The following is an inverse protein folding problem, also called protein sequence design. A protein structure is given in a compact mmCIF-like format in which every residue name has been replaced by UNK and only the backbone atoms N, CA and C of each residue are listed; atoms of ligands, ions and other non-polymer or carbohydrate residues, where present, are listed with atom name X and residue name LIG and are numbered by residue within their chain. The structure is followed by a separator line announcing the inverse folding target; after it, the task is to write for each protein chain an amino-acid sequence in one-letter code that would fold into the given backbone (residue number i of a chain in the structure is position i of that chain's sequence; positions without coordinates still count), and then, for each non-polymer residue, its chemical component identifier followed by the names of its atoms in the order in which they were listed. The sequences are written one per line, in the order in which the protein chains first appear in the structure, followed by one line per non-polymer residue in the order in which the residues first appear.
data_IF_052803023013
#
_entry.id   IF_052803023013
#
_cell.length_a   1.000
_cell.length_b   1.000
_cell.length_c   1.000
_cell.angle_alpha   90.00
_cell.angle_beta   90.00
_cell.angle_gamma   90.00
#
_symmetry.space_group_name_H-M   'P 1'
#
loop_
_entity.id
_entity.type
_entity.pdbx_description
1 polymer ?
#
# COMPACT_ATOMS: atom_id res chain seq x y z
N UNK A 1 -41.81 50.85 -50.18
CA UNK A 1 -41.02 50.00 -50.29
C UNK A 1 -40.07 50.63 -49.05
N UNK A 2 -40.21 49.79 -48.10
CA UNK A 2 -38.93 50.59 -46.66
C UNK A 2 -38.54 49.22 -46.18
N UNK A 3 -37.97 48.14 -46.62
CA UNK A 3 -37.51 47.12 -45.78
C UNK A 3 -35.70 47.39 -45.52
N UNK A 4 -35.35 48.13 -44.16
CA UNK A 4 -34.02 47.98 -43.84
C UNK A 4 -34.52 48.37 -42.26
N UNK A 5 -33.58 47.58 -41.65
CA UNK A 5 -33.36 47.61 -39.89
C UNK A 5 -34.93 47.01 -38.90
N UNK A 6 -34.56 45.71 -38.71
CA UNK A 6 -34.65 45.57 -37.28
C UNK A 6 -34.32 44.33 -37.13
N UNK A 7 -33.31 44.22 -36.67
CA UNK A 7 -32.16 43.73 -35.88
C UNK A 7 -31.88 44.28 -35.02
N UNK A 8 -32.75 44.48 -33.52
CA UNK A 8 -32.36 45.10 -32.22
C UNK A 8 -32.78 44.11 -31.33
N UNK A 9 -31.93 43.66 -30.85
CA UNK A 9 -31.59 43.20 -29.23
C UNK A 9 -32.21 42.34 -28.79
N UNK A 10 -31.99 41.13 -28.69
CA UNK A 10 -32.00 40.22 -27.68
C UNK A 10 -30.49 39.18 -27.69
N UNK A 11 -29.36 39.84 -27.00
CA UNK A 11 -28.39 38.87 -26.48
C UNK A 11 -28.20 39.08 -25.04
N UNK A 12 -29.10 39.14 -23.65
CA UNK A 12 -28.53 39.26 -22.59
C UNK A 12 -29.16 38.65 -21.49
N UNK A 13 -30.01 37.96 -21.97
CA UNK A 13 -31.13 37.42 -20.47
C UNK A 13 -30.83 35.31 -20.41
N UNK A 14 -29.30 35.33 -20.44
CA UNK A 14 -29.17 33.65 -20.38
C UNK A 14 -27.49 33.92 -19.45
N UNK A 15 -27.67 34.62 -18.46
CA UNK A 15 -27.66 34.16 -16.54
C UNK A 15 -28.46 33.73 -16.54
N UNK A 16 -28.29 32.39 -16.30
CA UNK A 16 -29.38 31.27 -15.47
C UNK A 16 -27.97 31.67 -14.43
N UNK A 17 -29.36 33.11 -13.71
CA UNK A 17 -28.84 32.60 -11.98
C UNK A 17 -28.69 30.94 -11.62
N UNK A 18 -27.47 31.00 -10.90
CA UNK A 18 -26.74 29.47 -10.70
C UNK A 18 -27.84 29.05 -9.36
N UNK A 19 -28.42 28.38 -9.65
CA UNK A 19 -29.76 27.57 -8.90
C UNK A 19 -29.54 27.45 -7.48
N UNK A 20 -29.46 28.19 -6.41
CA UNK A 20 -28.75 27.44 -5.38
C UNK A 20 -29.16 26.32 -4.79
N UNK A 21 -28.67 24.93 -4.72
CA UNK A 21 -29.13 24.02 -4.52
C UNK A 21 -29.98 23.78 -3.30
N UNK A 22 -30.82 22.50 -3.33
CA UNK A 22 -31.69 22.57 -2.57
C UNK A 22 -30.97 21.90 -1.21
N UNK A 23 -32.11 21.88 0.13
CA UNK A 23 -31.39 21.78 1.27
C UNK A 23 -31.01 20.41 1.66
N UNK A 24 -31.78 19.86 1.67
CA UNK A 24 -31.13 18.44 1.46
C UNK A 24 -29.59 17.93 0.85
N UNK A 25 -30.13 18.71 -0.70
CA UNK A 25 -28.57 18.42 -1.45
C UNK A 25 -27.16 19.38 -1.20
N UNK A 26 -27.46 20.15 -0.05
CA UNK A 26 -26.53 21.23 0.03
C UNK A 26 -26.20 20.23 1.60
N UNK A 27 -27.03 19.76 2.14
CA UNK A 27 -26.58 18.86 3.47
C UNK A 27 -25.59 17.70 3.14
N UNK A 28 -26.07 16.81 2.74
CA UNK A 28 -25.61 15.85 2.03
C UNK A 28 -24.07 15.88 1.36
N UNK A 29 -24.13 17.05 1.03
CA UNK A 29 -22.65 17.44 0.01
C UNK A 29 -21.74 17.95 0.67
N UNK A 30 -21.96 18.80 2.00
CA UNK A 30 -21.45 19.08 2.94
C UNK A 30 -21.04 18.25 3.98
N UNK A 31 -21.85 17.10 4.44
CA UNK A 31 -21.34 16.40 5.03
C UNK A 31 -20.37 15.21 4.45
N UNK A 32 -20.61 15.21 3.10
CA UNK A 32 -19.54 14.06 2.29
C UNK A 32 -18.16 14.57 2.13
N UNK A 33 -18.14 16.29 1.57
CA UNK A 33 -17.24 17.15 1.06
C UNK A 33 -16.41 17.09 2.89
N UNK A 34 -16.54 17.40 4.38
CA UNK A 34 -16.52 17.29 5.54
C UNK A 34 -15.92 16.34 5.70
N UNK A 35 -16.28 14.62 5.50
CA UNK A 35 -15.85 14.26 5.69
C UNK A 35 -14.84 13.59 4.92
N UNK A 36 -15.07 13.94 3.60
CA UNK A 36 -13.20 13.78 2.79
C UNK A 36 -12.06 14.65 2.91
N UNK A 37 -12.00 16.35 3.74
CA UNK A 37 -11.38 16.36 4.62
C UNK A 37 -11.05 16.23 5.68
N UNK A 38 -11.43 15.02 6.21
CA UNK A 38 -11.19 15.01 7.39
C UNK A 38 -9.43 14.98 8.00
N UNK A 39 -8.90 14.98 9.25
CA UNK A 39 -7.69 14.45 9.09
C UNK A 39 -7.11 13.17 8.81
N UNK A 40 -6.12 13.23 7.93
CA UNK A 40 -5.67 11.95 7.32
C UNK A 40 -4.34 11.63 8.22
N UNK A 41 -3.78 10.32 7.99
CA UNK A 41 -2.79 9.69 8.67
C UNK A 41 -1.44 10.01 8.06
N UNK A 42 -1.60 10.30 6.36
CA UNK A 42 -0.66 10.69 5.77
C UNK A 42 -0.60 12.08 4.94
N UNK A 43 0.68 13.06 4.72
CA UNK A 43 0.09 14.39 4.06
C UNK A 43 -0.06 13.65 2.58
N UNK A 44 -1.26 14.26 2.05
CA UNK A 44 -1.73 13.79 0.73
C UNK A 44 -0.91 14.52 -0.59
N UNK A 45 -0.83 13.76 -1.58
CA UNK A 45 -0.72 14.60 -2.71
C UNK A 45 -2.58 15.63 -3.08
N UNK A 46 -2.14 16.71 -4.09
CA UNK A 46 -3.33 17.33 -4.91
C UNK A 46 -4.16 15.75 -5.30
N UNK A 47 -4.10 15.32 -6.18
CA UNK A 47 -4.62 14.61 -6.83
C UNK A 47 -4.99 13.36 -5.85
N UNK A 48 -4.50 13.00 -5.29
CA UNK A 48 -5.17 12.18 -3.94
C UNK A 48 -6.47 12.60 -3.63
N UNK A 49 -5.73 13.33 -2.78
CA UNK A 49 -7.45 14.00 -2.24
C UNK A 49 -8.21 14.55 -3.28
N UNK A 50 -8.12 15.21 -4.74
CA UNK A 50 -9.16 15.32 -5.72
C UNK A 50 -10.18 14.11 -6.06
N UNK A 51 -9.43 12.82 -6.00
CA UNK A 51 -9.86 11.64 -6.34
C UNK A 51 -10.85 11.43 -5.16
N UNK A 52 -10.71 11.51 -3.75
CA UNK A 52 -11.17 10.94 -2.68
C UNK A 52 -12.02 12.06 -2.49
N UNK A 53 -11.99 13.13 -2.80
CA UNK A 53 -13.42 14.42 -2.34
C UNK A 53 -14.47 14.14 -3.56
N UNK A 54 -13.90 13.58 -4.77
CA UNK A 54 -14.94 13.76 -6.38
C UNK A 54 -15.42 12.36 -5.83
N UNK A 55 -15.19 11.41 -5.51
CA UNK A 55 -15.25 10.41 -5.10
C UNK A 55 -16.62 10.59 -3.95
N UNK A 56 -16.52 11.13 -2.83
CA UNK A 56 -17.44 11.51 -1.50
C UNK A 56 -18.36 12.83 -2.48
N UNK A 57 -17.98 13.18 -3.09
CA UNK A 57 -18.81 14.38 -3.49
C UNK A 57 -20.22 13.52 -4.57
N UNK A 58 -19.17 12.85 -5.43
CA UNK A 58 -20.38 11.92 -6.53
C UNK A 58 -21.31 10.53 -5.29
N UNK A 59 -20.88 9.61 -4.53
CA UNK A 59 -21.52 9.29 -3.57
C UNK A 59 -22.92 10.29 -3.28
N UNK A 60 -22.32 11.44 -2.34
CA UNK A 60 -23.59 12.43 -1.66
C UNK A 60 -24.64 12.75 -2.67
N UNK A 61 -23.92 13.06 -3.95
CA UNK A 61 -24.79 13.51 -4.80
C UNK A 61 -26.04 12.14 -5.15
N UNK A 62 -25.08 11.07 -5.33
CA UNK A 62 -26.15 9.87 -5.31
C UNK A 62 -27.26 9.66 -4.39
N UNK A 63 -26.89 9.50 -2.91
CA UNK A 63 -27.67 9.54 -1.63
C UNK A 63 -28.49 10.39 -1.82
N UNK A 64 -28.17 12.15 -2.45
CA UNK A 64 -29.11 13.20 -2.36
C UNK A 64 -30.76 12.85 -3.55
N UNK A 65 -29.96 11.84 -4.40
CA UNK A 65 -31.00 11.60 -5.35
C UNK A 65 -32.05 10.09 -4.97
N UNK A 66 -31.07 9.22 -4.49
CA UNK A 66 -32.06 8.26 -3.87
C UNK A 66 -33.11 8.66 -2.56
N UNK A 67 -32.52 9.64 -1.34
CA UNK A 67 -33.24 10.25 -0.34
C UNK A 67 -34.68 10.57 -1.23
N UNK A 68 -34.78 11.35 -2.38
CA UNK A 68 -35.15 11.75 -3.10
C UNK A 68 -36.21 10.82 -4.07
N UNK A 69 -36.17 9.83 -3.63
CA UNK A 69 -36.68 8.62 -4.91
C UNK A 69 -37.88 7.79 -3.64
N UNK A 70 -37.28 8.30 -2.28
CA UNK A 70 -37.75 7.52 -1.51
C UNK A 70 -38.62 8.43 -0.51
N UNK A 71 -38.91 10.26 -0.89
CA UNK A 71 -40.09 10.61 -0.74
C UNK A 71 -39.51 11.70 0.82
N UNK A 72 -38.43 11.62 0.70
CA UNK A 72 -37.48 12.56 1.93
C UNK A 72 -37.30 14.13 0.98
N UNK A 73 -37.85 15.07 0.98
CA UNK A 73 -38.75 16.01 0.75
C UNK A 73 -37.36 17.18 0.37
N UNK A 74 -37.58 18.10 -0.27
CA UNK A 74 -36.27 18.84 -0.75
C UNK A 74 -36.05 19.65 0.49
N UNK A 75 -36.53 19.90 1.81
CA UNK A 75 -36.13 20.95 2.47
C UNK A 75 -37.11 22.35 1.79
N UNK A 76 -37.51 23.11 2.95
CA UNK A 76 -37.68 24.53 3.09
C UNK A 76 -37.35 25.33 2.08
N UNK A 77 -38.07 25.68 0.62
CA UNK A 77 -37.39 26.59 -0.03
C UNK A 77 -37.00 27.90 0.55
N UNK A 78 -37.77 28.20 1.27
CA UNK A 78 -37.40 29.40 1.98
C UNK A 78 -35.58 29.60 2.50
N UNK A 79 -35.41 28.26 3.18
CA UNK A 79 -34.09 28.12 3.97
C UNK A 79 -32.85 27.88 2.73
N UNK A 80 -32.96 27.71 1.46
CA UNK A 80 -31.76 27.03 0.17
C UNK A 80 -30.67 28.02 0.37
N UNK A 81 -30.95 29.79 0.31
CA UNK A 81 -30.00 30.07 0.42
C UNK A 81 -29.24 30.27 1.71
N UNK A 82 -29.97 30.39 2.85
CA UNK A 82 -29.36 30.09 4.43
C UNK A 82 -28.30 29.01 4.39
N UNK A 83 -29.10 27.92 3.90
CA UNK A 83 -28.24 26.60 3.81
C UNK A 83 -27.12 26.10 2.89
N UNK A 84 -27.25 27.01 1.91
CA UNK A 84 -26.09 27.36 0.90
C UNK A 84 -25.06 27.98 1.20
N UNK A 85 -25.32 29.18 1.74
CA UNK A 85 -24.52 29.85 2.76
C UNK A 85 -23.41 29.16 3.62
N UNK A 86 -24.37 28.70 5.02
CA UNK A 86 -23.53 27.84 5.89
C UNK A 86 -22.54 26.37 5.47
N UNK A 87 -23.51 26.01 4.17
CA UNK A 87 -22.26 24.73 3.65
C UNK A 87 -21.26 25.58 3.36
N UNK A 88 -21.26 26.44 2.72
CA UNK A 88 -20.05 27.02 2.17
C UNK A 88 -18.94 27.58 3.13
N UNK A 89 -19.43 28.09 3.99
CA UNK A 89 -18.67 28.87 5.21
C UNK A 89 -17.91 27.25 6.07
N UNK A 90 -19.22 26.33 6.10
CA UNK A 90 -18.49 24.55 6.60
C UNK A 90 -17.35 24.50 6.06
N UNK A 91 -17.43 24.54 4.26
CA UNK A 91 -16.25 23.70 3.28
C UNK A 91 -15.28 24.81 3.81
N UNK A 92 -15.45 25.88 3.75
CA UNK A 92 -14.20 27.05 3.27
C UNK A 92 -13.34 26.90 4.93
N UNK A 93 -14.18 26.45 5.85
CA UNK A 93 -13.28 26.37 6.93
C UNK A 93 -13.08 24.99 7.56
N UNK A 94 -13.45 23.83 6.71
CA UNK A 94 -12.56 22.22 6.34
C UNK A 94 -11.73 22.67 6.11
N UNK A 95 -12.04 23.11 4.70
CA UNK A 95 -10.55 23.58 3.95
C UNK A 95 -9.25 24.01 4.52
N UNK A 96 -9.37 25.24 5.59
CA UNK A 96 -8.70 25.93 6.64
C UNK A 96 -8.24 25.02 7.16
N UNK A 97 -8.91 23.93 8.15
CA UNK A 97 -8.73 22.91 8.96
C UNK A 97 -7.46 21.70 8.36
N UNK A 98 -7.85 21.11 7.18
CA UNK A 98 -7.27 20.43 6.25
C UNK A 98 -5.61 21.14 6.00
N UNK A 99 -5.81 22.33 5.67
CA UNK A 99 -4.69 22.86 5.21
C UNK A 99 -3.31 23.15 6.68
N UNK A 100 -4.22 23.52 7.85
CA UNK A 100 -3.15 23.47 8.79
C UNK A 100 -3.01 21.92 9.24
N UNK A 101 -3.99 20.68 9.15
CA UNK A 101 -3.77 19.18 9.17
C UNK A 101 -2.46 19.10 8.36
N UNK A 102 -2.65 19.03 7.51
CA UNK A 102 -1.68 18.98 6.01
C UNK A 102 -0.23 19.71 6.11
N UNK A 103 -0.50 20.59 6.82
CA UNK A 103 1.12 21.35 6.98
C UNK A 103 1.84 20.81 8.39
N UNK A 104 0.85 20.48 9.30
CA UNK A 104 1.45 20.10 10.44
C UNK A 104 1.33 18.60 10.08
N UNK A 105 1.52 17.80 9.51
CA UNK A 105 2.05 16.63 9.14
C UNK A 105 3.57 16.54 8.46
N UNK A 106 3.28 17.54 7.35
CA UNK A 106 4.83 18.11 6.42
C UNK A 106 5.78 18.31 6.94
N UNK A 107 4.98 19.33 8.65
CA UNK A 107 6.43 20.04 9.32
C UNK A 107 7.26 18.55 10.01
N UNK A 108 6.40 18.21 10.45
CA UNK A 108 7.02 17.31 11.14
C UNK A 108 7.61 15.90 10.50
N UNK A 109 7.09 15.38 9.08
CA UNK A 109 7.92 15.12 8.24
C UNK A 109 9.10 15.37 7.45
N UNK A 110 9.67 16.86 7.83
CA UNK A 110 10.28 17.72 7.00
C UNK A 110 10.10 18.14 5.68
N UNK A 111 9.10 18.10 5.27
CA UNK A 111 8.76 18.36 3.90
C UNK A 111 7.95 19.73 3.50
N UNK A 112 8.13 19.84 2.48
CA UNK A 112 7.28 21.78 2.22
C UNK A 112 5.93 21.76 2.45
N UNK A 113 5.53 22.43 2.79
CA UNK A 113 4.07 22.93 3.06
C UNK A 113 3.16 23.36 2.12
N UNK A 114 1.75 23.28 1.94
CA UNK A 114 0.99 23.34 0.75
C UNK A 114 0.53 24.75 0.20
N UNK A 115 0.87 24.87 -1.05
CA UNK A 115 0.80 26.01 -1.52
C UNK A 115 -1.15 26.62 -2.02
N UNK A 116 -1.39 27.07 -2.43
CA UNK A 116 -2.50 27.45 -3.07
C UNK A 116 -2.79 26.91 -4.08
N UNK A 117 -1.97 26.55 -4.73
CA UNK A 117 -2.21 25.74 -6.32
C UNK A 117 -2.10 23.85 -5.73
N UNK A 118 -2.60 23.66 -4.64
CA UNK A 118 -2.62 22.36 -4.00
C UNK A 118 -4.53 22.09 -4.02
N UNK A 119 -4.83 23.31 -3.70
CA UNK A 119 -6.31 23.57 -3.33
C UNK A 119 -7.13 23.75 -5.14
N UNK A 120 -6.53 24.34 -5.60
CA UNK A 120 -6.87 24.25 -7.05
C UNK A 120 -6.89 22.81 -7.72
N UNK A 121 -5.66 22.55 -7.75
CA UNK A 121 -5.53 21.52 -8.71
C UNK A 121 -6.95 19.76 -7.83
N UNK A 122 -6.63 19.97 -6.17
CA UNK A 122 -8.00 19.30 -5.44
C UNK A 122 -9.27 19.96 -6.25
N UNK A 123 -9.97 21.10 -6.14
CA UNK A 123 -11.13 21.36 -6.55
C UNK A 123 -11.05 21.17 -8.01
N UNK A 124 -10.39 21.14 -9.05
CA UNK A 124 -10.31 20.83 -10.02
C UNK A 124 -10.69 19.39 -10.80
N UNK A 125 -9.80 18.50 -9.93
CA UNK A 125 -9.73 17.42 -10.00
C UNK A 125 -11.13 16.50 -9.28
N UNK A 126 -11.58 16.65 -8.95
CA UNK A 126 -12.88 16.38 -7.50
C UNK A 126 -13.56 17.13 -8.25
N UNK A 127 -14.14 18.16 -9.35
CA UNK A 127 -15.03 18.07 -10.24
C UNK A 127 -15.01 17.28 -11.38
N UNK A 128 -13.90 17.34 -11.78
CA UNK A 128 -13.83 16.51 -12.66
C UNK A 128 -14.32 15.00 -12.90
N UNK A 129 -13.52 14.37 -11.55
CA UNK A 129 -13.98 13.22 -10.90
C UNK A 129 -15.44 12.83 -10.63
N UNK A 130 -15.91 13.50 -9.90
CA UNK A 130 -17.39 14.38 -9.57
C UNK A 130 -18.33 14.11 -10.90
N UNK A 131 -18.22 14.83 -11.57
CA UNK A 131 -18.64 14.65 -12.90
C UNK A 131 -18.73 13.84 -13.47
N UNK A 132 -17.81 13.24 -13.85
CA UNK A 132 -17.27 11.68 -14.54
C UNK A 132 -18.37 10.47 -13.89
N UNK A 133 -18.01 10.30 -12.62
CA UNK A 133 -19.01 9.00 -12.07
C UNK A 133 -20.22 9.52 -12.00
N UNK A 134 -21.11 10.81 -11.96
CA UNK A 134 -22.42 11.30 -11.99
C UNK A 134 -22.95 11.00 -13.43
N UNK A 135 -21.87 11.43 -14.24
CA UNK A 135 -22.43 10.90 -15.57
C UNK A 135 -22.41 9.62 -16.26
N UNK A 136 -21.47 8.63 -16.22
CA UNK A 136 -21.91 7.24 -15.66
C UNK A 136 -22.60 6.98 -15.18
N UNK A 137 -23.51 7.16 -14.11
CA UNK A 137 -23.52 6.60 -13.29
C UNK A 137 -25.55 7.05 -13.89
N UNK A 138 -25.59 8.01 -14.24
CA UNK A 138 -26.93 8.71 -14.88
C UNK A 138 -27.06 7.98 -16.09
N UNK A 139 -26.00 8.21 -17.08
CA UNK A 139 -26.10 7.30 -18.16
C UNK A 139 -26.77 5.68 -18.51
N UNK A 140 -25.87 5.00 -17.62
CA UNK A 140 -26.15 3.77 -17.04
C UNK A 140 -28.05 4.11 -16.88
N UNK A 141 -28.11 4.84 -15.84
CA UNK A 141 -29.69 4.61 -15.36
C UNK A 141 -30.63 5.03 -16.43
N UNK A 142 -30.08 6.11 -17.57
CA UNK A 142 -30.98 6.24 -18.94
C UNK A 142 -30.74 5.22 -19.49
N UNK A 143 -29.96 4.20 -20.02
CA UNK A 143 -30.37 3.43 -20.72
C UNK A 143 -30.72 2.05 -20.23
N UNK A 144 -30.88 1.69 -18.59
CA UNK A 144 -31.77 0.75 -17.97
C UNK A 144 -33.10 1.52 -18.14
N UNK A 145 -33.57 2.30 -17.70
CA UNK A 145 -34.66 2.87 -17.96
C UNK A 145 -35.65 2.52 -19.52
N UNK A 146 -34.57 2.90 -20.48
CA UNK A 146 -35.13 2.71 -21.56
C UNK A 146 -34.99 1.52 -22.25
N UNK A 147 -34.32 0.20 -21.82
CA UNK A 147 -34.50 -1.23 -21.84
C UNK A 147 -36.02 -1.92 -21.65
N UNK A 148 -36.27 -1.41 -20.14
CA UNK A 148 -37.44 -1.99 -19.12
C UNK A 148 -36.65 -2.88 -18.49
N UNK A 149 -37.35 -3.06 -17.33
CA UNK A 149 -36.87 -3.74 -15.80
C UNK A 149 -36.50 -5.24 -16.42
N UNK A 150 -37.37 -6.17 -17.05
CA UNK A 150 -37.04 -7.27 -17.29
C UNK A 150 -35.78 -7.55 -18.30
N UNK A 151 -35.76 -6.30 -19.43
CA UNK A 151 -34.62 -6.91 -20.36
C UNK A 151 -33.06 -6.21 -19.56
N UNK A 152 -33.25 -5.13 -18.62
CA UNK A 152 -32.70 -4.88 -18.15
C UNK A 152 -31.77 -5.74 -17.08
N UNK A 153 -32.80 -6.34 -16.59
CA UNK A 153 -31.90 -7.31 -15.21
C UNK A 153 -30.98 -8.51 -16.41
N UNK A 154 -32.14 -8.99 -17.43
CA UNK A 154 -31.56 -9.92 -18.38
C UNK A 154 -30.04 -9.88 -18.90
N UNK A 155 -30.10 -8.20 -19.20
CA UNK A 155 -28.99 -7.56 -19.57
C UNK A 155 -28.07 -7.74 -18.53
N UNK A 156 -27.92 -7.65 -17.45
CA UNK A 156 -27.33 -6.97 -15.96
C UNK A 156 -27.01 -8.28 -15.47
N UNK A 157 -27.82 -9.38 -15.78
CA UNK A 157 -26.74 -10.92 -15.50
C UNK A 157 -26.13 -11.56 -16.63
N UNK A 158 -26.39 -11.03 -17.81
CA UNK A 158 -25.07 -12.01 -19.01
C UNK A 158 -24.35 -10.32 -18.60
N UNK A 159 -24.60 -9.91 -18.35
CA UNK A 159 -22.85 -8.60 -18.61
C UNK A 159 -22.19 -8.81 -17.30
N UNK A 160 -23.06 -9.42 -16.01
CA UNK A 160 -22.32 -9.75 -14.74
C UNK A 160 -21.63 -11.43 -15.07
N UNK A 161 -22.54 -12.35 -15.70
CA UNK A 161 -21.80 -13.60 -15.90
C UNK A 161 -20.52 -13.48 -17.38
N UNK A 162 -20.38 -12.28 -17.84
CA UNK A 162 -19.43 -12.25 -19.02
C UNK A 162 -18.33 -11.41 -18.32
N UNK A 163 -18.35 -11.28 -17.81
CA UNK A 163 -17.86 -9.81 -16.37
C UNK A 163 -16.62 -11.20 -15.99
N UNK A 164 -17.54 -12.24 -15.09
CA UNK A 164 -17.29 -13.05 -14.79
C UNK A 164 -15.81 -13.73 -14.95
N UNK A 165 -16.44 -14.30 -16.44
CA UNK A 165 -15.98 -15.76 -16.69
C UNK A 165 -15.10 -15.11 -17.78
N UNK A 166 -15.08 -13.87 -18.51
CA UNK A 166 -14.19 -13.85 -19.79
C UNK A 166 -13.50 -12.51 -19.21
N UNK A 167 -14.31 -11.14 -18.82
CA UNK A 167 -13.48 -10.08 -17.91
C UNK A 167 -12.32 -10.39 -17.12
N UNK A 168 -13.14 -11.00 -16.47
CA UNK A 168 -12.00 -11.22 -14.41
C UNK A 168 -10.89 -11.93 -15.37
N UNK A 169 -10.86 -12.96 -15.60
CA UNK A 169 -9.66 -14.32 -16.38
C UNK A 169 -8.74 -13.22 -17.36
N UNK A 170 -9.81 -12.87 -18.29
CA UNK A 170 -8.97 -12.01 -19.04
C UNK A 170 -8.05 -10.86 -18.31
N UNK A 171 -8.67 -9.75 -17.47
CA UNK A 171 -8.09 -8.77 -16.71
C UNK A 171 -7.20 -9.55 -15.92
N UNK A 172 -7.54 -10.53 -15.01
CA UNK A 172 -5.93 -11.35 -14.15
C UNK A 172 -5.26 -11.84 -15.20
N UNK A 173 -5.28 -12.65 -16.09
CA UNK A 173 -3.67 -13.08 -17.14
C UNK A 173 -3.25 -11.51 -17.53
N UNK A 174 -4.10 -10.85 -17.78
CA UNK A 174 -3.25 -9.83 -18.32
C UNK A 174 -1.97 -9.05 -17.62
N UNK A 175 -2.88 -9.10 -16.24
CA UNK A 175 -2.61 -8.32 -14.97
C UNK A 175 -0.75 -9.51 -14.57
N UNK A 176 -1.24 -10.88 -14.86
CA UNK A 176 -0.34 -11.36 -14.94
C UNK A 176 1.04 -11.35 -15.32
N UNK A 177 0.85 -11.31 -17.04
CA UNK A 177 1.35 -11.23 -17.72
C UNK A 177 2.40 -9.45 -17.72
N UNK A 178 1.40 -8.36 -17.42
CA UNK A 178 2.07 -7.39 -17.55
C UNK A 178 3.12 -6.84 -16.13
N UNK A 179 2.76 -7.73 -14.58
CA UNK A 179 3.54 -7.73 -14.02
C UNK A 179 4.96 -8.85 -14.45
N UNK A 180 4.36 -9.66 -14.52
CA UNK A 180 6.37 -10.36 -15.06
C UNK A 180 6.82 -9.76 -16.16
N UNK A 181 6.28 -9.12 -16.88
CA UNK A 181 6.77 -8.32 -17.89
C UNK A 181 7.98 -7.14 -17.24
N UNK A 182 6.95 -6.61 -16.29
CA UNK A 182 7.59 -5.47 -15.05
C UNK A 182 8.51 -5.97 -14.71
N UNK A 183 8.64 -7.09 -14.40
CA UNK A 183 9.48 -7.95 -13.28
C UNK A 183 10.89 -8.28 -13.77
N UNK A 184 11.16 -8.85 -15.21
CA UNK A 184 11.72 -9.00 -16.03
C UNK A 184 12.61 -7.65 -16.88
N UNK A 185 12.15 -6.62 -16.49
CA UNK A 185 12.55 -5.19 -16.90
C UNK A 185 13.96 -5.33 -16.10
N UNK A 186 15.25 -5.05 -16.87
CA UNK A 186 16.56 -4.60 -16.30
C UNK A 186 16.89 -3.46 -16.38
N UNK A 187 16.98 -2.63 -15.51
CA UNK A 187 16.61 -1.16 -15.04
C UNK A 187 18.38 -1.03 -15.20
N UNK A 188 18.98 -0.41 -16.65
CA UNK A 188 19.92 -0.13 -16.67
C UNK A 188 20.93 0.88 -16.19
N UNK A 189 20.29 1.51 -15.28
CA UNK A 189 20.90 2.12 -13.91
C UNK A 189 21.62 1.29 -12.86
N UNK A 190 21.12 0.04 -13.01
CA UNK A 190 21.47 -1.23 -11.88
C UNK A 190 22.78 -2.25 -12.68
N UNK A 191 24.24 -2.01 -12.07
CA UNK A 191 25.09 -3.09 -12.39
C UNK A 191 25.19 -4.16 -11.93
N UNK A 192 25.68 -5.35 -12.58
CA UNK A 192 25.78 -6.61 -12.35
C UNK A 192 26.57 -6.57 -11.40
N UNK A 193 26.69 -7.44 -10.25
CA UNK A 193 27.78 -7.32 -8.78
C UNK A 193 28.77 -8.34 -10.08
N UNK A 194 30.01 -7.71 -9.71
CA UNK A 194 31.07 -8.66 -9.43
C UNK A 194 31.70 -9.25 -8.70
N UNK A 195 31.29 -8.76 -6.81
CA UNK A 195 31.68 -9.87 -6.31
C UNK A 195 30.92 -11.20 -6.45
N UNK A 196 31.51 -12.02 -5.59
CA UNK A 196 31.31 -13.33 -5.84
C UNK A 196 30.02 -13.50 -4.35
N UNK A 197 30.39 -12.73 -3.52
CA UNK A 197 29.31 -12.84 -2.44
C UNK A 197 28.17 -12.61 -2.44
N UNK A 198 27.70 -11.78 -4.14
CA UNK A 198 26.25 -11.55 -3.98
C UNK A 198 25.47 -12.25 -5.44
N UNK A 199 24.45 -12.43 -5.53
CA UNK A 199 23.53 -13.57 -6.40
C UNK A 199 23.84 -12.33 -8.01
N UNK A 200 23.61 -13.18 -8.97
CA UNK A 200 23.81 -12.68 -10.41
C UNK A 200 24.81 -12.71 -10.98
N UNK A 201 25.96 -12.63 -9.96
CA UNK A 201 27.91 -12.57 -10.33
C UNK A 201 28.10 -13.63 -11.40
N UNK A 202 28.91 -13.61 -12.36
CA UNK A 202 29.46 -14.48 -13.26
C UNK A 202 29.55 -15.52 -12.83
N UNK A 203 29.88 -16.03 -11.39
CA UNK A 203 29.98 -17.56 -9.94
C UNK A 203 28.96 -17.93 -9.27
N UNK A 204 27.53 -16.76 -9.87
CA UNK A 204 26.16 -17.33 -9.03
C UNK A 204 25.65 -18.17 -9.51
N UNK A 205 24.93 -19.34 -8.74
CA UNK A 205 24.14 -19.99 -9.33
C UNK A 205 22.73 -19.65 -10.54
N UNK A 206 22.54 -18.25 -9.61
CA UNK A 206 21.43 -17.49 -9.83
C UNK A 206 21.61 -16.70 -10.82
N UNK A 207 20.90 -16.97 -12.03
CA UNK A 207 21.78 -15.61 -13.38
C UNK A 207 21.06 -14.44 -12.75
N UNK A 208 21.41 -13.13 -13.26
CA UNK A 208 21.51 -11.46 -13.35
C UNK A 208 19.98 -11.47 -13.99
N UNK A 209 19.44 -12.00 -14.95
CA UNK A 209 18.27 -11.70 -15.68
C UNK A 209 17.17 -11.94 -14.98
N UNK A 210 17.33 -13.68 -14.25
CA UNK A 210 16.07 -14.09 -13.41
C UNK A 210 15.75 -13.68 -11.83
N UNK A 211 16.92 -12.64 -11.77
CA UNK A 211 16.58 -12.28 -10.10
C UNK A 211 14.85 -11.93 -10.44
N UNK A 212 14.90 -11.11 -11.27
CA UNK A 212 13.67 -10.17 -11.35
C UNK A 212 13.79 -8.40 -11.12
N UNK A 213 13.44 -7.55 -11.05
CA UNK A 213 13.51 -6.14 -10.62
C UNK A 213 13.81 -6.29 -8.99
N UNK A 214 13.43 -6.63 -8.28
CA UNK A 214 13.52 -6.26 -6.74
C UNK A 214 14.78 -7.13 -6.45
N UNK A 215 14.93 -8.09 -6.89
CA UNK A 215 16.06 -9.05 -6.70
C UNK A 215 17.43 -8.38 -6.81
N UNK A 216 17.17 -7.68 -8.38
CA UNK A 216 18.61 -7.23 -8.67
C UNK A 216 18.72 -5.69 -7.93
N UNK A 217 17.46 -4.69 -7.43
CA UNK A 217 17.61 -4.09 -6.73
C UNK A 217 18.82 -4.26 -5.16
N UNK A 218 18.13 -5.53 -5.02
CA UNK A 218 19.13 -6.49 -3.42
C UNK A 218 20.12 -6.03 -3.43
N UNK A 219 20.84 -7.01 -4.83
CA UNK A 219 22.11 -7.33 -4.62
C UNK A 219 23.00 -6.37 -5.37
N UNK A 220 22.34 -5.55 -6.12
CA UNK A 220 23.36 -4.04 -6.88
C UNK A 220 23.41 -2.83 -6.28
N UNK A 221 22.91 -2.80 -5.05
CA UNK A 221 22.99 -1.45 -4.04
C UNK A 221 24.97 -1.53 -3.85
N UNK A 222 25.16 -0.35 -4.05
CA UNK A 222 26.93 -0.64 -4.38
C UNK A 222 26.62 -0.45 -2.87
N UNK A 223 28.08 -1.25 -2.35
CA UNK A 223 28.90 -0.80 -1.17
C UNK A 223 30.01 -1.77 -1.16
N UNK A 224 31.11 -1.10 -0.26
CA UNK A 224 32.64 -1.65 -0.30
C UNK A 224 32.34 -2.59 0.85
N UNK A 225 31.18 -3.46 1.45
CA UNK A 225 30.78 -4.64 2.36
C UNK A 225 31.25 -5.81 1.92
N UNK A 226 31.35 -6.87 2.93
CA UNK A 226 31.48 -8.11 3.02
C UNK A 226 30.62 -8.69 3.01
N UNK A 227 29.77 -8.53 2.72
CA UNK A 227 27.96 -8.82 3.54
C UNK A 227 27.99 -10.11 2.20
N UNK A 228 26.90 -11.28 2.80
CA UNK A 228 26.81 -11.70 1.68
C UNK A 228 25.06 -11.76 1.70
N UNK A 229 24.97 -11.37 -0.34
CA UNK A 229 23.40 -10.95 -0.40
C UNK A 229 22.79 -11.85 -1.50
N UNK A 230 22.27 -13.08 -1.01
CA UNK A 230 21.88 -14.47 -1.59
C UNK A 230 20.40 -14.25 -2.09
N UNK A 231 20.04 -14.07 -3.37
CA UNK A 231 18.63 -14.03 -3.81
C UNK A 231 18.21 -14.78 -5.10
N UNK A 232 16.73 -15.55 -4.87
CA UNK A 232 16.40 -15.86 -5.70
C UNK A 232 15.60 -15.38 -6.01
N UNK A 233 15.18 -14.85 -7.68
CA UNK A 233 13.70 -14.37 -8.32
C UNK A 233 12.86 -15.80 -8.62
N UNK A 234 11.70 -15.38 -8.81
CA UNK A 234 10.71 -16.75 -9.68
C UNK A 234 11.18 -17.40 -10.70
N UNK A 235 11.73 -16.73 -11.72
CA UNK A 235 12.19 -17.49 -12.64
C UNK A 235 13.12 -17.93 -13.10
N UNK A 236 14.03 -17.95 -11.57
CA UNK A 236 15.14 -18.54 -11.51
C UNK A 236 15.25 -20.13 -11.06
N UNK A 237 14.18 -20.50 -10.94
CA UNK A 237 13.53 -22.16 -11.47
C UNK A 237 12.46 -22.16 -11.14
N UNK A 238 12.17 -23.58 -12.00
CA UNK A 238 10.62 -23.90 -12.04
C UNK A 238 9.58 -23.68 -10.85
N UNK A 239 9.67 -24.42 -9.62
CA UNK A 239 9.17 -24.49 -8.59
C UNK A 239 9.60 -24.37 -7.51
N UNK A 240 8.80 -23.85 -6.60
CA UNK A 240 9.49 -23.48 -5.19
C UNK A 240 10.34 -24.17 -4.11
N UNK A 241 9.78 -25.64 -3.96
CA UNK A 241 11.07 -26.24 -3.38
C UNK A 241 12.62 -26.61 -4.53
N UNK A 242 12.66 -26.30 -5.52
CA UNK A 242 13.83 -26.18 -6.68
C UNK A 242 14.08 -24.52 -6.62
N UNK A 243 13.25 -23.90 -6.32
CA UNK A 243 14.10 -22.15 -5.90
C UNK A 243 14.77 -22.29 -4.56
N UNK A 244 14.07 -22.54 -3.06
CA UNK A 244 14.76 -23.23 -1.83
C UNK A 244 16.04 -23.61 -1.93
N UNK A 245 16.04 -24.54 -2.67
CA UNK A 245 17.00 -25.65 -2.69
C UNK A 245 18.49 -24.85 -3.40
N UNK A 246 17.67 -24.17 -4.37
CA UNK A 246 18.98 -22.64 -5.27
C UNK A 246 19.27 -21.83 -4.41
N UNK A 247 18.28 -21.26 -3.46
CA UNK A 247 18.53 -20.19 -2.50
C UNK A 247 19.59 -20.78 -1.42
N UNK A 248 19.70 -21.87 -0.86
CA UNK A 248 20.33 -22.73 -0.21
C UNK A 248 21.67 -23.17 -0.15
N UNK A 249 21.28 -23.30 -1.74
CA UNK A 249 23.09 -23.62 -2.53
C UNK A 249 23.74 -22.45 -2.94
N UNK A 250 23.36 -21.05 -3.26
CA UNK A 250 23.72 -20.18 -3.47
C UNK A 250 24.11 -19.25 -2.29
N UNK A 251 23.68 -19.22 -1.34
CA UNK A 251 23.97 -18.98 0.56
C UNK A 251 24.84 -19.29 0.62
N UNK A 252 25.51 -20.82 0.29
CA UNK A 252 26.65 -21.41 0.48
C UNK A 252 27.52 -20.80 -0.13
N UNK A 253 27.09 -21.03 -1.54
CA UNK A 253 28.60 -21.05 -2.77
C UNK A 253 29.05 -19.18 -2.34
N UNK A 254 27.71 -18.34 -2.45
CA UNK A 254 28.33 -16.89 -1.67
C UNK A 254 29.24 -16.71 -0.23
N UNK A 255 29.61 -17.90 0.50
CA UNK A 255 30.48 -17.96 1.83
C UNK A 255 28.96 -17.26 3.25
N UNK A 256 27.92 -17.49 2.68
CA UNK A 256 27.46 -17.09 3.78
C UNK A 256 27.27 -18.14 5.05
N UNK A 257 27.64 -19.52 5.35
CA UNK A 257 27.53 -20.30 6.25
C UNK A 257 28.73 -20.23 6.93
N UNK A 258 29.70 -19.14 6.43
CA UNK A 258 31.13 -18.75 7.59
C UNK A 258 30.73 -17.17 8.00
N UNK A 259 29.75 -17.03 7.82
CA UNK A 259 29.60 -15.24 8.82
C UNK A 259 29.42 -16.00 10.50
N UNK A 260 29.30 -14.25 10.50
CA UNK A 260 28.73 -14.85 11.90
C UNK A 260 27.33 -14.84 12.37
N UNK A 261 26.39 -13.84 11.19
CA UNK A 261 24.97 -14.35 11.13
C UNK A 261 24.19 -14.70 10.27
N UNK A 262 22.85 -14.72 10.07
CA UNK A 262 22.31 -15.33 8.73
C UNK A 262 21.30 -14.89 9.00
N UNK A 263 20.43 -13.98 8.06
CA UNK A 263 19.50 -13.23 8.18
C UNK A 263 18.67 -13.95 6.98
N UNK A 264 17.57 -14.76 7.04
CA UNK A 264 15.91 -15.12 6.33
C UNK A 264 15.61 -13.71 6.42
N UNK A 265 15.80 -12.79 5.02
CA UNK A 265 14.70 -11.84 4.75
C UNK A 265 13.34 -12.53 3.60
N UNK A 266 12.34 -12.16 4.73
CA UNK A 266 11.04 -12.53 3.47
C UNK A 266 10.62 -11.31 3.04
N UNK A 267 10.78 -11.22 1.68
CA UNK A 267 10.13 -9.74 0.73
C UNK A 267 8.77 -9.47 1.04
N UNK A 268 8.39 -8.68 0.57
CA UNK A 268 6.81 -8.30 0.21
C UNK A 268 6.66 -8.83 -1.14
N UNK A 269 5.61 -9.12 -1.39
CA UNK A 269 4.72 -9.68 -2.55
C UNK A 269 5.70 -9.58 -3.89
N UNK A 270 6.25 -8.21 -4.31
CA UNK A 270 6.90 -8.31 -5.60
C UNK A 270 8.71 -8.86 -5.60
N UNK A 271 8.87 -9.36 -4.10
CA UNK A 271 10.09 -9.87 -4.07
C UNK A 271 11.19 -8.45 -3.62
N UNK A 272 10.37 -7.32 -2.85
CA UNK A 272 10.74 -6.35 -2.33
C UNK A 272 11.50 -6.15 -0.80
N UNK A 273 12.70 -6.40 -0.52
CA UNK A 273 13.44 -6.40 0.56
C UNK A 273 13.55 -4.56 0.90
N UNK A 274 13.76 -4.18 1.86
CA UNK A 274 14.02 -2.49 2.01
C UNK A 274 15.57 -2.65 1.87
N UNK A 275 16.40 -1.63 1.42
CA UNK A 275 17.59 -1.45 1.22
C UNK A 275 18.04 -0.80 2.55
N UNK A 276 17.08 0.02 3.45
CA UNK A 276 17.38 0.73 5.03
C UNK A 276 17.77 -0.49 6.15
N UNK A 277 16.79 -1.95 5.52
CA UNK A 277 16.60 -2.95 6.59
C UNK A 277 18.03 -3.69 6.37
N UNK A 278 18.51 -4.05 5.07
CA UNK A 278 19.79 -4.33 4.67
C UNK A 278 20.81 -3.80 4.97
N UNK A 279 21.08 -2.30 5.01
CA UNK A 279 21.91 -1.75 5.48
C UNK A 279 21.96 -1.19 6.85
N UNK A 280 20.92 -1.75 8.01
CA UNK A 280 20.56 -2.04 9.48
C UNK A 280 21.35 -2.53 9.57
N UNK A 281 21.36 -4.40 8.95
CA UNK A 281 21.80 -5.38 8.87
C UNK A 281 23.25 -5.37 9.12
N UNK A 282 23.71 -5.01 7.71
CA UNK A 282 25.24 -5.05 7.28
C UNK A 282 25.96 -4.18 8.99
N UNK A 283 25.49 -2.84 8.78
CA UNK A 283 25.91 -2.20 9.73
C UNK A 283 25.77 -2.65 11.65
N UNK A 284 24.44 -3.61 11.80
CA UNK A 284 24.62 -4.18 13.31
C UNK A 284 25.68 -5.58 13.28
N UNK A 285 25.58 -6.13 12.61
CA UNK A 285 26.94 -6.93 12.39
C UNK A 285 28.38 -6.89 11.29
N UNK A 286 29.01 -6.28 11.64
CA UNK A 286 30.15 -5.19 10.73
C UNK A 286 30.19 -5.90 9.76
N UNK A 287 29.04 -5.60 8.68
CA UNK A 287 29.06 -6.36 7.21
C UNK A 287 29.57 -7.99 7.35
N UNK A 288 29.52 -9.12 8.84
CA UNK A 288 30.06 -9.90 8.95
C UNK A 288 28.38 -10.71 9.22
N UNK A 289 27.52 -10.65 7.92
CA UNK A 289 25.91 -11.15 7.82
C UNK A 289 26.07 -11.76 6.30
N UNK A 290 25.21 -12.37 6.40
CA UNK A 290 24.20 -13.30 5.10
C UNK A 290 22.84 -12.80 5.02
N UNK A 291 22.27 -12.18 3.99
CA UNK A 291 21.25 -11.85 3.41
C UNK A 291 20.68 -12.91 3.07
N UNK A 292 19.44 -13.60 2.75
CA UNK A 292 18.85 -14.21 2.34
C UNK A 292 17.37 -14.33 1.92
N UNK A 293 17.07 -13.84 0.49
CA UNK A 293 15.52 -13.69 -0.19
C UNK A 293 15.15 -14.64 -1.33
N UNK A 294 13.52 -14.76 -1.27
CA UNK A 294 13.41 -15.28 -2.34
C UNK A 294 12.06 -15.14 -2.39
N UNK A 295 11.80 -14.30 -3.77
CA UNK A 295 10.25 -14.12 -4.40
C UNK A 295 9.66 -15.31 -4.63
N UNK A 296 8.04 -14.79 -4.27
CA UNK A 296 7.26 -15.75 -4.19
C UNK A 296 6.35 -15.13 -5.11
N UNK A 297 6.10 -14.26 -5.33
CA UNK A 297 4.74 -13.23 -6.60
C UNK A 297 5.40 -12.37 -7.45
N UNK A 298 4.74 -12.34 -8.55
CA UNK A 298 5.18 -11.04 -9.46
C UNK A 298 3.92 -9.77 -8.65
N UNK A 299 2.96 -10.35 -8.26
CA UNK A 299 2.15 -9.26 -8.26
C UNK A 299 2.50 -7.95 -7.31
N UNK A 300 2.37 -7.02 -7.31
CA UNK A 300 2.79 -5.86 -6.65
C UNK A 300 1.97 -5.75 -4.89
N UNK A 301 2.92 -5.18 -4.10
CA UNK A 301 2.45 -5.29 -2.58
C UNK A 301 1.17 -5.23 -2.23
N UNK A 302 0.16 -3.74 -2.61
CA UNK A 302 -0.73 -3.83 -2.39
C UNK A 302 -1.91 -5.08 -2.36
N UNK A 303 -1.27 -5.65 -3.81
CA UNK A 303 -2.45 -6.41 -4.73
C UNK A 303 -2.37 -7.98 -3.33
N UNK A 304 -1.04 -8.10 -3.11
CA UNK A 304 -0.76 -9.28 -2.27
C UNK A 304 -1.05 -8.85 -1.10
N UNK A 305 -1.19 -7.93 -0.56
CA UNK A 305 -1.51 -7.54 1.14
C UNK A 305 -3.20 -7.94 1.05
N UNK A 306 -3.77 -7.93 -0.34
CA UNK A 306 -5.29 -8.63 -0.11
C UNK A 306 -5.32 -9.95 -0.54
N UNK A 307 -4.60 -10.70 -1.01
CA UNK A 307 -4.91 -11.92 -1.57
C UNK A 307 -3.38 -12.98 -2.04
N UNK A 308 -2.26 -12.55 -1.40
CA UNK A 308 -1.15 -13.06 -1.32
C UNK A 308 -0.54 -13.69 -0.12
N UNK A 309 -1.47 -14.16 1.26
CA UNK A 309 -1.30 -14.01 2.28
C UNK A 309 -0.19 -15.84 2.52
N UNK A 310 -1.61 -16.43 1.63
CA UNK A 310 -1.06 -18.13 1.53
C UNK A 310 0.56 -18.50 1.01
N UNK A 311 0.45 -17.65 0.18
CA UNK A 311 2.04 -17.73 -0.92
C UNK A 311 3.07 -17.35 0.12
N UNK A 312 3.07 -16.39 0.82
CA UNK A 312 4.10 -15.34 1.67
C UNK A 312 4.28 -16.69 2.85
N UNK A 313 3.38 -16.85 3.53
CA UNK A 313 3.68 -17.63 4.72
C UNK A 313 4.63 -19.17 3.89
N UNK A 314 3.50 -19.88 3.02
CA UNK A 314 4.53 -20.98 2.19
C UNK A 314 5.97 -20.91 2.17
N UNK A 315 6.46 -20.17 1.07
CA UNK A 315 7.35 -19.68 1.02
C UNK A 315 8.28 -19.67 2.21
N UNK A 316 7.92 -18.82 2.63
CA UNK A 316 8.86 -18.36 4.08
C UNK A 316 9.12 -19.59 4.84
N UNK A 317 8.30 -20.51 4.87
CA UNK A 317 8.06 -21.67 6.09
C UNK A 317 9.10 -22.30 5.00
N UNK A 318 9.34 -22.63 3.88
CA UNK A 318 10.26 -23.31 3.21
C UNK A 318 11.47 -22.84 2.92
N UNK A 319 11.20 -21.60 2.77
CA UNK A 319 13.06 -21.36 2.58
C UNK A 319 13.35 -20.82 3.98
N UNK A 320 13.14 -20.55 5.32
CA UNK A 320 13.15 -20.69 6.69
C UNK A 320 14.33 -21.97 7.24
N UNK A 321 12.94 -22.75 6.87
CA UNK A 321 13.14 -24.38 7.65
C UNK A 321 14.64 -24.69 6.52
N UNK A 322 14.48 -24.37 5.45
CA UNK A 322 15.66 -25.36 4.66
C UNK A 322 16.68 -25.00 4.98
N UNK A 323 16.94 -23.26 5.42
CA UNK A 323 18.35 -22.71 5.63
C UNK A 323 18.09 -23.36 7.32
N UNK A 324 17.73 -23.11 8.14
CA UNK A 324 17.75 -23.56 9.84
C UNK A 324 18.37 -24.76 9.50
N UNK A 325 17.80 -26.02 9.00
CA UNK A 325 18.15 -27.22 8.32
C UNK A 325 19.58 -27.44 8.17
N UNK A 326 20.10 -26.30 7.22
CA UNK A 326 21.48 -26.50 6.55
C UNK A 326 22.66 -25.82 7.20
N UNK A 327 21.74 -25.04 8.48
CA UNK A 327 22.54 -24.67 9.49
C UNK A 327 23.07 -25.62 10.78
N UNK A 328 21.77 -26.43 10.71
CA UNK A 328 21.53 -27.56 11.81
C UNK A 328 23.27 -28.62 11.39
N UNK A 329 23.42 -28.74 10.25
CA UNK A 329 24.31 -29.67 10.10
C UNK A 329 25.61 -29.27 9.98
N UNK A 330 25.87 -27.76 10.30
CA UNK A 330 27.23 -27.25 11.13
C UNK A 330 27.43 -27.55 12.36
N UNK A 331 28.85 -27.99 12.70
CA UNK A 331 29.74 -27.90 13.67
C UNK A 331 29.40 -26.61 14.57
N UNK A 332 28.61 -26.97 15.89
CA UNK A 332 27.92 -25.99 17.04
C UNK A 332 28.97 -24.57 16.81
N UNK A 333 30.44 -24.83 16.72
CA UNK A 333 31.44 -23.59 17.48
C UNK A 333 31.31 -23.05 15.86
N UNK A 334 30.82 -23.28 14.80
CA UNK A 334 30.86 -22.98 13.87
C UNK A 334 29.39 -22.00 12.73
N UNK A 335 28.77 -22.38 13.48
CA UNK A 335 27.06 -21.91 13.41
C UNK A 335 26.96 -20.53 13.70
N UNK A 336 26.43 -19.63 12.49
CA UNK A 336 26.00 -18.36 12.40
C UNK A 336 24.82 -18.50 13.56
N UNK A 337 24.65 -17.64 13.61
CA UNK A 337 23.79 -17.18 14.59
C UNK A 337 22.35 -16.49 13.01
N UNK A 338 21.31 -17.75 13.84
CA UNK A 338 19.90 -17.44 12.38
C UNK A 338 19.03 -16.19 13.11
N UNK A 339 18.80 -15.46 11.94
CA UNK A 339 17.49 -14.41 12.25
C UNK A 339 16.77 -14.52 11.10
N UNK A 340 15.11 -13.65 11.33
CA UNK A 340 14.39 -13.31 10.62
C UNK A 340 13.53 -12.06 10.11
N UNK A 341 13.65 -11.88 9.50
CA UNK A 341 13.12 -10.60 8.98
C UNK A 341 11.90 -10.57 8.34
N UNK A 342 11.16 -9.24 8.24
CA UNK A 342 9.79 -9.10 7.50
C UNK A 342 9.11 -7.85 7.61
N UNK A 343 9.15 -7.30 6.49
CA UNK A 343 8.57 -6.35 6.28
C UNK A 343 6.72 -6.15 5.71
N UNK A 344 5.70 -5.10 5.84
CA UNK A 344 4.15 -5.76 5.43
C UNK A 344 3.91 -7.25 5.94
N UNK A 345 3.89 -7.54 4.52
CA UNK A 345 3.06 -8.88 4.12
C UNK A 345 4.27 -10.04 4.03
N UNK A 346 5.73 -9.42 4.08
CA UNK A 346 6.61 -10.01 4.54
C UNK A 346 6.81 -10.30 6.02
N UNK A 347 6.39 -9.52 6.61
CA UNK A 347 6.31 -9.97 8.30
C UNK A 347 5.31 -11.01 8.68
N UNK A 348 3.93 -11.32 7.78
CA UNK A 348 3.10 -12.26 7.79
C UNK A 348 3.75 -13.37 7.44
N UNK A 349 4.65 -13.58 6.54
CA UNK A 349 5.12 -14.65 6.25
C UNK A 349 6.15 -15.14 6.69
N UNK A 350 7.09 -14.18 7.69
CA UNK A 350 8.13 -14.50 8.31
C UNK A 350 7.64 -15.09 9.71
N UNK A 351 6.08 -14.16 9.95
CA UNK A 351 5.66 -14.45 11.55
C UNK A 351 5.42 -15.75 11.74
N UNK A 352 4.93 -16.69 10.33
CA UNK A 352 4.03 -17.84 10.19
C UNK A 352 5.07 -18.95 10.10
N UNK A 353 6.60 -18.37 9.25
CA UNK A 353 7.65 -19.42 9.33
C UNK A 353 8.56 -19.09 10.84
N UNK A 354 8.58 -18.30 11.72
CA UNK A 354 8.99 -18.12 12.96
C UNK A 354 8.30 -19.30 13.60
N UNK A 355 7.06 -19.15 13.99
CA UNK A 355 5.89 -19.89 15.23
C UNK A 355 5.65 -21.37 14.10
N UNK A 356 6.27 -22.01 13.40
CA UNK A 356 5.83 -23.04 12.64
C UNK A 356 6.21 -24.14 13.80
N UNK A 357 7.33 -24.35 14.49
CA UNK A 357 7.15 -25.20 15.06
C UNK A 357 8.41 -24.23 16.94
N UNK A 358 8.12 -25.19 17.85
CA UNK A 358 8.67 -25.05 18.94
C UNK A 358 10.30 -25.21 18.91
N UNK A 359 10.91 -25.85 17.75
CA UNK A 359 11.95 -25.87 17.59
C UNK A 359 12.59 -25.40 16.70
N UNK A 360 11.89 -24.57 15.45
CA UNK A 360 12.52 -23.49 14.60
C UNK A 360 12.71 -22.13 15.73
N UNK A 361 11.69 -21.93 16.33
CA UNK A 361 11.46 -20.81 17.40
C UNK A 361 12.61 -20.84 18.76
N UNK A 362 12.76 -22.01 18.84
CA UNK A 362 14.16 -22.40 19.99
C UNK A 362 15.32 -21.97 19.56
N UNK A 363 15.88 -22.28 18.22
CA UNK A 363 17.24 -22.20 17.34
C UNK A 363 17.16 -20.89 16.64
N UNK A 364 16.24 -19.98 16.86
CA UNK A 364 16.16 -18.99 16.33
C UNK A 364 16.71 -18.04 16.87
N UNK A 365 17.53 -17.14 16.46
CA UNK A 365 18.01 -16.16 17.86
C UNK A 365 17.23 -14.61 18.03
N UNK A 366 16.88 -14.24 16.89
CA UNK A 366 15.87 -13.23 16.48
C UNK A 366 15.11 -13.01 15.67
N UNK A 367 13.90 -12.47 15.89
CA UNK A 367 13.10 -11.44 15.13
C UNK A 367 12.32 -10.84 15.05
N UNK A 368 12.13 -10.02 13.65
CA UNK A 368 12.10 -8.36 13.56
C UNK A 368 10.59 -8.48 12.22
N UNK A 369 9.69 -7.16 12.48
CA UNK A 369 8.20 -7.50 11.87
C UNK A 369 8.46 -5.50 11.99
N UNK A 370 8.54 -5.49 10.53
CA UNK A 370 8.70 -3.87 10.46
C UNK A 370 7.30 -3.69 9.65
N UNK A 371 6.85 -2.59 10.20
CA UNK A 371 4.46 -2.38 9.87
C UNK A 371 3.84 -3.79 9.50
N UNK A 372 3.99 -4.35 10.75
CA UNK A 372 3.15 -5.65 10.38
C UNK A 372 1.73 -5.10 10.06
N UNK A 373 0.77 -5.30 9.03
CA UNK A 373 -0.84 -5.75 9.03
C UNK A 373 -1.45 -5.68 10.47
N UNK A 374 -2.25 -4.68 10.70
CA UNK A 374 -3.22 -4.75 11.78
C UNK A 374 -3.52 -6.42 12.03
N UNK A 375 -2.99 -6.47 13.59
CA UNK A 375 -3.49 -7.95 13.75
C UNK A 375 -2.68 -9.25 12.83
N UNK A 376 -2.58 -9.18 12.63
CA UNK A 376 -2.10 -10.11 10.83
C UNK A 376 -0.42 -11.00 11.57
N UNK A 377 0.21 -10.60 12.38
CA UNK A 377 1.59 -11.50 13.10
C UNK A 377 1.34 -11.59 14.87
N UNK A 378 2.05 -12.89 14.53
CA UNK A 378 2.29 -13.27 16.31
C UNK A 378 3.10 -12.46 16.54
N UNK A 379 3.26 -11.55 17.83
CA UNK A 379 3.99 -10.31 18.22
C UNK A 379 5.05 -11.08 19.30
N UNK A 380 4.96 -12.42 19.70
CA UNK A 380 5.45 -12.90 20.81
C UNK A 380 7.15 -13.33 20.31
N UNK A 381 8.02 -13.40 21.15
CA UNK A 381 9.23 -13.29 21.05
C UNK A 381 10.07 -12.71 19.90
N UNK A 382 9.24 -11.81 19.17
CA UNK A 382 9.59 -10.70 18.19
C UNK A 382 9.58 -9.02 18.45
N UNK A 383 10.48 -8.57 17.84
CA UNK A 383 10.69 -6.71 17.75
C UNK A 383 9.83 -6.37 16.51
N UNK A 384 9.25 -5.22 16.95
CA UNK A 384 8.25 -4.96 15.94
C UNK A 384 8.23 -3.88 16.21
N UNK A 385 8.86 -3.03 14.81
CA UNK A 385 8.65 -1.43 14.61
C UNK A 385 7.12 -1.49 13.65
N UNK A 386 6.63 -0.14 14.72
CA UNK A 386 4.99 0.01 13.71
C UNK A 386 5.30 1.82 14.54
N UNK A 387 5.29 2.71 12.78
CA UNK A 387 4.76 4.19 13.07
C UNK A 387 3.48 4.21 13.41
N UNK A 388 2.91 4.97 14.39
CA UNK A 388 1.35 5.13 14.68
C UNK A 388 1.44 6.38 12.86
N UNK A 389 1.77 7.02 12.28
CA UNK A 389 1.08 7.14 11.12
C UNK A 389 1.03 6.38 9.71
N UNK A 390 1.54 4.88 10.25
CA UNK A 390 1.25 3.82 8.95
C UNK A 390 -0.05 3.76 8.71
N UNK A 391 -0.48 3.66 7.90
CA UNK A 391 -2.04 3.20 7.71
C UNK A 391 -2.24 1.66 7.59
N UNK A 392 -1.23 1.07 7.29
CA UNK A 392 -0.58 -0.71 7.09
C UNK A 392 -1.00 -1.11 8.47
N UNK A 393 -0.58 -0.34 9.50
CA UNK A 393 -0.38 -0.88 10.73
C UNK A 393 -1.61 -1.31 11.61
N UNK A 394 -2.66 -0.09 11.48
CA UNK A 394 -4.01 0.82 11.44
C UNK A 394 -5.08 -0.45 10.81
N UNK A 395 -4.79 -0.18 9.40
CA UNK A 395 -5.60 -1.01 8.42
C UNK A 395 -6.74 -2.20 8.79
N UNK A 396 -7.94 -2.51 9.14
CA UNK A 396 -8.47 -3.49 8.89
C UNK A 396 -10.29 -3.12 9.22
N UNK A 397 -10.56 -4.43 8.84
CA UNK A 397 -12.55 -3.87 8.38
C UNK A 397 -13.25 -3.60 9.98
N UNK A 398 -12.43 -3.30 11.06
CA UNK A 398 -12.66 -3.15 12.48
C UNK A 398 -13.12 -1.99 12.61
N UNK A 399 -12.01 -1.05 11.57
CA UNK A 399 -12.29 0.67 11.90
C UNK A 399 -13.56 1.39 11.20
N UNK A 400 -14.30 0.11 10.96
CA UNK A 400 -15.61 0.94 10.57
C UNK A 400 -16.44 0.95 11.95
N UNK A 401 -16.19 0.15 13.13
CA UNK A 401 -16.82 0.09 14.22
C UNK A 401 -16.28 0.48 15.45
N UNK A 402 -14.91 0.12 15.73
CA UNK A 402 -13.61 0.23 16.75
C UNK A 402 -12.65 1.18 16.60
N UNK A 403 -11.94 1.93 17.14
CA UNK A 403 -10.74 2.40 16.69
C UNK A 403 -9.76 1.70 17.02
N UNK A 404 -8.27 2.23 15.85
CA UNK A 404 -7.17 1.10 15.69
C UNK A 404 -6.74 0.71 16.89
N UNK A 405 -5.78 -0.14 17.48
CA UNK A 405 -5.21 -0.86 18.28
C UNK A 405 -3.71 -0.53 18.05
N UNK A 406 -2.99 0.70 18.58
CA UNK A 406 -1.89 1.30 18.60
C UNK A 406 -1.12 0.74 19.58
N UNK A 407 -1.14 -0.15 20.36
CA UNK A 407 0.00 -1.06 21.34
C UNK A 407 1.11 -0.88 20.90
N UNK A 408 2.23 -0.70 21.10
CA UNK A 408 3.65 -1.47 20.68
C UNK A 408 3.93 -0.12 19.35
N UNK A 409 2.81 1.36 18.76
CA UNK A 409 3.84 1.56 18.07
C UNK A 409 4.33 2.94 18.43
N UNK A 410 4.73 3.36 17.40
CA UNK A 410 6.18 4.64 18.28
C UNK A 410 5.16 5.95 17.29
N UNK A 411 4.75 6.92 18.43
CA UNK A 411 4.15 7.89 17.98
C UNK A 411 5.25 8.99 17.25
N UNK A 412 4.95 8.88 15.72
CA UNK A 412 5.96 9.53 14.74
C UNK A 412 5.06 10.65 13.84
N UNK A 413 3.76 11.05 14.40
CA UNK A 413 3.45 12.31 14.04
C UNK A 413 1.93 11.83 14.35
N UNK A 414 1.12 13.77 14.49
CA UNK A 414 -0.24 14.31 15.07
C UNK A 414 -1.25 12.95 14.51
N UNK A 415 -1.72 12.30 15.92
CA UNK A 415 -3.16 11.26 15.50
C UNK A 415 -4.44 11.87 15.10
N UNK A 416 -5.08 11.21 14.05
CA UNK A 416 -6.50 11.87 14.01
C UNK A 416 -7.38 11.02 14.68
N UNK A 417 -8.03 11.75 15.22
CA UNK A 417 -9.60 11.48 16.09
C UNK A 417 -10.33 9.95 15.14
N UNK A 418 -10.09 9.02 16.11
CA UNK A 418 -11.07 8.10 15.34
C UNK A 418 -12.64 7.88 14.77
N UNK A 419 -13.18 7.98 13.98
CA UNK A 419 -14.43 8.41 13.98
C UNK A 419 -15.26 7.46 12.59
N UNK A 420 -16.31 6.43 13.44
CA UNK A 420 -16.73 5.70 12.65
C UNK A 420 -17.07 5.67 10.86
N UNK A 421 -16.35 4.91 10.23
CA UNK A 421 -16.58 5.06 9.08
C UNK A 421 -15.52 5.63 8.26
N UNK A 422 -15.25 7.17 8.58
CA UNK A 422 -14.51 7.94 7.90
C UNK A 422 -13.06 7.84 8.34
N UNK A 423 -12.73 6.74 9.11
CA UNK A 423 -11.40 6.63 9.50
C UNK A 423 -11.41 5.25 9.11
N UNK A 424 -12.02 4.72 8.70
CA UNK A 424 -11.82 3.43 7.58
C UNK A 424 -11.65 4.01 6.39
N UNK A 425 -12.40 4.97 5.58
CA UNK A 425 -12.15 5.19 4.43
C UNK A 425 -11.12 6.15 4.42
N UNK A 426 -10.81 6.54 5.36
CA UNK A 426 -9.13 7.80 5.18
C UNK A 426 -8.02 7.19 5.30
N UNK A 427 -8.27 5.92 6.25
CA UNK A 427 -7.01 5.00 5.99
C UNK A 427 -6.94 3.96 5.17
N UNK A 428 -7.87 3.55 4.38
CA UNK A 428 -7.66 3.35 2.76
C UNK A 428 -7.30 3.67 1.85
N UNK A 429 -7.55 5.17 1.29
CA UNK A 429 -6.62 5.75 0.73
C UNK A 429 -5.29 6.20 1.47
N UNK A 430 -5.29 6.07 2.43
CA UNK A 430 -3.96 6.72 2.84
C UNK A 430 -2.68 5.35 2.71
N UNK A 431 -3.12 4.05 2.44
CA UNK A 431 -2.65 3.04 1.74
C UNK A 431 -1.96 3.18 0.90
N UNK A 432 -2.63 3.96 -0.44
CA UNK A 432 -2.39 3.98 -1.08
C UNK A 432 -0.73 5.36 -1.28
N UNK A 433 -0.73 5.64 0.07
CA UNK A 433 0.88 6.62 0.13
C UNK A 433 1.21 6.00 0.55
N UNK A 434 1.05 4.79 1.12
CA UNK A 434 1.80 4.55 2.53
C UNK A 434 3.36 4.97 2.51
N UNK A 435 4.13 4.67 1.50
CA UNK A 435 5.49 4.71 1.04
C UNK A 435 6.08 6.37 0.69
N UNK A 436 4.85 7.13 0.78
CA UNK A 436 5.35 8.45 -0.13
C UNK A 436 6.03 9.28 0.95
N UNK A 437 5.65 9.04 2.71
CA UNK A 437 6.25 9.72 3.98
C UNK A 437 7.84 9.35 3.87
N UNK A 438 8.67 10.34 4.21
CA UNK A 438 9.98 9.83 4.66
C UNK A 438 10.57 8.53 5.66
N UNK A 439 11.70 8.29 5.54
CA UNK A 439 11.96 7.16 6.66
C UNK A 439 11.79 7.45 7.87
N UNK A 440 11.03 6.68 8.86
CA UNK A 440 10.55 6.68 9.93
C UNK A 440 9.03 7.05 10.11
N UNK A 441 8.59 7.42 9.04
CA UNK A 441 6.87 7.89 9.05
C UNK A 441 6.88 6.61 7.99
N UNK A 442 5.26 6.90 8.11
CA UNK A 442 4.53 6.13 7.45
C UNK A 442 4.64 4.56 7.28
N UNK A 443 4.49 3.92 6.18
CA UNK A 443 5.14 2.92 6.23
C UNK A 443 6.50 2.29 5.50
N UNK A 444 7.25 3.87 5.52
CA UNK A 444 8.93 3.94 5.34
C UNK A 444 9.42 3.21 6.97
N UNK A 445 10.29 2.40 6.78
CA UNK A 445 11.37 2.35 7.86
C UNK A 445 12.18 2.33 7.40
N UNK A 446 13.37 3.12 8.66
CA UNK A 446 15.02 3.45 8.24
C UNK A 446 15.56 2.03 9.16
N UNK A 447 17.24 2.09 8.74
CA UNK A 447 18.04 1.75 9.62
C UNK A 447 17.74 0.56 10.58
N UNK A 448 16.73 1.14 11.74
CA UNK A 448 16.29 0.40 12.88
C UNK A 448 15.81 -0.56 12.49
N UNK A 449 15.28 -1.44 11.48
CA UNK A 449 15.21 -2.32 10.90
C UNK A 449 15.79 -3.34 11.14
N UNK A 450 17.33 -3.01 10.90
CA UNK A 450 18.29 -4.19 10.93
C UNK A 450 18.68 -3.80 12.42
N UNK A 451 19.42 -2.79 12.96
CA UNK A 451 20.01 -2.49 14.22
C UNK A 451 19.27 -2.49 15.14
N UNK A 452 18.17 -2.45 15.31
CA UNK A 452 16.88 -3.26 16.75
C UNK A 452 16.51 -4.84 16.51
N UNK A 453 17.30 -5.58 15.75
CA UNK A 453 17.22 -6.66 15.32
C UNK A 453 17.60 -7.21 17.43
N UNK A 454 16.60 -8.24 17.75
CA UNK A 454 16.80 -8.80 19.12
C UNK A 454 18.08 -9.60 18.93
N UNK A 455 18.99 -10.04 19.94
CA UNK A 455 19.74 -11.29 19.87
C UNK A 455 19.11 -11.78 21.26
N UNK A 456 18.57 -12.78 21.29
CA UNK A 456 18.30 -13.58 22.46
C UNK A 456 19.02 -14.70 22.50
N UNK A 457 19.02 -14.79 23.87
CA UNK A 457 20.06 -16.34 24.07
C UNK A 457 19.59 -17.06 24.28
N UNK A 458 18.98 -17.53 23.09
CA UNK A 458 18.58 -19.14 23.20
C UNK A 458 19.26 -20.07 22.99
N UNK A 459 18.97 -21.18 23.11
CA UNK A 459 19.90 -22.60 22.07
C UNK A 459 20.30 -22.42 21.43
N UNK A 460 21.83 -22.63 20.94
CA UNK A 460 22.51 -22.28 20.09
C UNK A 460 22.74 -20.88 19.24
N UNK A 461 22.21 -19.91 19.84
CA UNK A 461 23.06 -18.73 19.71
C UNK A 461 24.62 -18.24 20.54
N UNK A 462 25.48 -17.54 19.47
CA UNK A 462 26.52 -17.05 20.07
C UNK A 462 26.65 -16.26 20.93
#
# INVERSE_FOLDING_TARGET
MSTVFDVATRPLAAVRAVAVPRVTTSVVLTATIVASLSPSLLPRTPTMQAVLTGLFTAVGLGVASLLRRVGIGPGPEKLRSATAFIAAVTVAWSILAATRWQDGLRAVMGMQPIGLLYWVQTAAGAAFVAIALYGITTGIGWAAGRLGLVRGIGVSIVAGIALQVIVVPAVVGWRTTAYRAANGVVDTALSQPLSTTRSGSAESYVSWSTLGSEGRKFVSTESDTTSVRAYVGLDSAPDLHSRVNLAVRELERAGGLSKSAVVVAVPTGSGWVDANAVAGFERRFHDDVALVGMQYSYAPSWATFVFGRAAAEESAKALFTAVAQRLSELPPQHRPDLFIYGQSLGSVGGSAAFHSTAAVTESTCGALWAGPPAGAVDRRDATILANSSDPVVRWSPRLLVQPPDLAGTRIDAPEPQWIPVVSFLQTTVDLLGALNAPAGHGHRYGVEQGTAMPHENRRGCA
#
